data_IF_433096784442
#
_entry.id   IF_433096784442
#
_cell.length_a   1.000
_cell.length_b   1.000
_cell.length_c   1.000
_cell.angle_alpha   90.00
_cell.angle_beta   90.00
_cell.angle_gamma   90.00
#
_symmetry.space_group_name_H-M   'P 1'
#
loop_
_entity.id
_entity.type
_entity.pdbx_description
1 polymer ?
#
# COMPACT_ATOMS: atom_id res chain seq x y z
N UNK A 1 14.35 -16.65 -22.25
CA UNK A 1 14.20 -17.27 -21.00
C UNK A 1 13.62 -16.09 -20.39
N UNK A 2 11.80 -16.06 -20.43
CA UNK A 2 11.32 -14.73 -19.81
C UNK A 2 9.95 -15.41 -18.99
N UNK A 3 10.04 -16.05 -18.38
CA UNK A 3 8.91 -16.78 -18.28
C UNK A 3 8.39 -16.84 -16.95
N UNK A 4 9.56 -16.53 -15.78
CA UNK A 4 9.30 -16.18 -14.34
C UNK A 4 8.99 -15.49 -13.99
N UNK A 5 9.35 -14.05 -14.23
CA UNK A 5 8.28 -12.56 -13.84
C UNK A 5 6.78 -12.36 -13.06
N UNK A 6 6.40 -13.49 -14.32
CA UNK A 6 5.11 -12.46 -14.37
C UNK A 6 4.58 -12.86 -13.08
N UNK A 7 4.20 -14.40 -12.35
CA UNK A 7 3.79 -14.62 -10.89
C UNK A 7 3.62 -14.18 -9.61
N UNK A 8 4.67 -13.28 -9.76
CA UNK A 8 5.41 -12.87 -8.53
C UNK A 8 4.80 -11.24 -8.46
N UNK A 9 4.46 -10.91 -9.72
CA UNK A 9 3.80 -9.22 -10.10
C UNK A 9 2.27 -9.82 -9.06
N UNK A 10 1.99 -10.33 -9.89
CA UNK A 10 0.21 -10.70 -9.69
C UNK A 10 0.06 -11.16 -8.44
N UNK A 11 0.74 -11.65 -7.69
CA UNK A 11 0.86 -11.95 -6.25
C UNK A 11 1.21 -11.22 -5.48
N UNK A 12 2.15 -9.86 -5.72
CA UNK A 12 2.10 -8.64 -4.73
C UNK A 12 0.83 -8.19 -4.65
N UNK A 13 0.16 -7.97 -6.17
CA UNK A 13 -1.29 -7.41 -6.32
C UNK A 13 -1.96 -8.46 -5.46
N UNK A 14 -2.27 -9.12 -5.55
CA UNK A 14 -3.27 -10.06 -4.63
C UNK A 14 -2.90 -9.09 -3.19
N UNK A 15 -1.79 -9.07 -2.70
CA UNK A 15 -1.82 -8.99 -1.72
C UNK A 15 -1.87 -7.42 -1.38
N UNK A 16 -1.59 -6.58 -2.20
CA UNK A 16 -2.10 -5.34 -2.33
C UNK A 16 -3.90 -5.00 -2.00
N UNK A 17 -4.53 -5.96 -2.90
CA UNK A 17 -6.06 -6.27 -2.94
C UNK A 17 -6.69 -6.63 -1.70
N UNK A 18 -5.82 -7.21 -0.84
CA UNK A 18 -6.36 -7.67 0.24
C UNK A 18 -6.13 -7.10 1.22
N UNK A 19 -5.20 -5.92 1.69
CA UNK A 19 -4.98 -5.11 2.22
C UNK A 19 -5.40 -3.85 2.57
N UNK A 20 -5.92 -3.73 1.19
CA UNK A 20 -7.16 -2.64 0.78
C UNK A 20 -8.64 -3.35 1.40
N UNK A 21 -8.59 -3.92 1.01
CA UNK A 21 -10.24 -4.73 1.21
C UNK A 21 -10.39 -4.78 2.40
N UNK A 22 -9.08 -5.04 3.73
CA UNK A 22 -9.22 -5.39 4.76
C UNK A 22 -9.46 -3.65 5.59
N UNK A 23 -8.80 -2.95 5.00
CA UNK A 23 -8.65 -1.73 5.63
C UNK A 23 -9.64 -1.11 5.47
N UNK A 24 -11.08 -0.93 3.85
CA UNK A 24 -11.77 -0.73 3.79
C UNK A 24 -12.64 -1.34 4.66
N UNK A 25 -12.77 -2.63 4.73
CA UNK A 25 -13.42 -3.43 5.43
C UNK A 25 -13.91 -3.27 6.83
N UNK A 26 -12.78 -2.79 7.64
CA UNK A 26 -12.32 -2.10 8.67
C UNK A 26 -12.71 -0.75 8.87
N UNK A 27 -12.69 0.00 8.34
CA UNK A 27 -13.43 1.55 8.65
C UNK A 27 -14.91 1.70 8.09
N UNK A 28 -15.15 0.28 7.10
CA UNK A 28 -17.15 0.43 6.98
C UNK A 28 -17.63 0.19 8.50
N UNK A 29 -17.00 -1.20 8.62
CA UNK A 29 -17.57 -1.82 10.09
C UNK A 29 -17.61 -0.70 11.20
N UNK A 30 -16.52 0.29 11.40
CA UNK A 30 -16.24 0.86 12.30
C UNK A 30 -17.43 2.41 12.19
N UNK A 31 -17.50 2.76 10.92
CA UNK A 31 -18.73 3.30 11.13
C UNK A 31 -20.29 2.65 11.21
N UNK A 32 -20.42 1.58 11.53
CA UNK A 32 -21.79 0.89 12.16
C UNK A 32 -22.03 0.41 10.25
N UNK A 33 -21.53 0.11 9.77
CA UNK A 33 -22.51 -0.64 8.50
C UNK A 33 -22.05 -2.22 8.60
N UNK A 34 -22.93 -2.59 8.62
CA UNK A 34 -23.23 -4.43 8.53
C UNK A 34 -23.32 -4.44 7.34
N UNK A 35 -22.66 -6.02 6.75
CA UNK A 35 -22.83 -6.55 6.05
C UNK A 35 -24.50 -6.96 6.28
N UNK A 36 -25.27 -6.92 4.54
CA UNK A 36 -26.54 -6.94 3.95
C UNK A 36 -27.22 -6.15 4.76
N UNK A 37 -26.92 -4.84 4.69
CA UNK A 37 -27.50 -3.42 4.86
C UNK A 37 -27.67 -3.21 3.38
N UNK A 38 -29.33 -2.83 3.12
CA UNK A 38 -29.49 -2.80 1.54
C UNK A 38 -28.73 -0.76 1.34
N UNK A 39 -28.50 0.10 2.04
CA UNK A 39 -28.43 1.34 2.51
C UNK A 39 -27.42 1.68 3.09
N UNK A 40 -26.10 2.51 3.06
CA UNK A 40 -25.26 2.81 3.72
C UNK A 40 -25.52 4.50 3.72
N UNK A 41 -26.13 4.56 5.45
CA UNK A 41 -26.37 5.88 5.46
C UNK A 41 -25.72 7.01 5.62
N UNK A 42 -24.51 7.08 5.26
CA UNK A 42 -23.66 8.09 5.16
C UNK A 42 -22.93 8.52 3.86
N UNK A 43 -23.26 9.76 3.53
CA UNK A 43 -22.13 10.43 2.28
C UNK A 43 -20.85 10.28 3.10
N UNK A 44 -20.57 10.78 4.53
CA UNK A 44 -19.38 11.08 4.74
C UNK A 44 -18.53 9.37 5.29
N UNK A 45 -18.94 8.54 5.44
CA UNK A 45 -18.46 6.94 5.66
C UNK A 45 -18.17 6.55 4.50
N UNK A 46 -18.58 6.90 3.34
CA UNK A 46 -18.34 6.95 1.69
C UNK A 46 -17.43 7.17 1.54
N UNK A 47 -17.12 9.16 1.73
CA UNK A 47 -15.93 9.48 1.04
C UNK A 47 -15.10 9.62 1.91
N UNK A 48 -15.68 9.27 3.74
CA UNK A 48 -14.32 8.71 4.49
C UNK A 48 -13.29 6.97 3.59
N UNK A 49 -14.34 6.25 3.75
CA UNK A 49 -14.04 5.06 2.98
C UNK A 49 -13.36 4.67 1.51
N UNK A 50 -13.63 5.68 0.61
CA UNK A 50 -13.07 5.90 -0.67
C UNK A 50 -11.33 6.78 -0.57
N UNK A 51 -11.49 7.67 0.28
CA UNK A 51 -10.14 8.11 0.55
C UNK A 51 -9.54 7.22 1.12
N UNK A 52 -9.97 6.59 2.43
CA UNK A 52 -9.40 5.88 2.68
C UNK A 52 -8.34 4.72 1.97
N UNK A 53 -9.07 4.18 0.94
CA UNK A 53 -8.72 2.80 0.09
C UNK A 53 -7.88 3.70 -0.97
N UNK A 54 -7.90 4.79 -1.46
CA UNK A 54 -7.07 6.02 -2.32
C UNK A 54 -5.56 5.84 -1.77
N UNK A 55 -5.40 6.48 -0.42
CA UNK A 55 -4.28 6.43 0.18
C UNK A 55 -3.98 4.99 0.41
N UNK A 56 -4.71 4.38 1.35
CA UNK A 56 -3.91 2.66 1.64
C UNK A 56 -3.38 1.95 0.06
N UNK A 57 -4.06 2.32 -0.89
CA UNK A 57 -3.09 1.76 -2.65
C UNK A 57 -2.14 2.74 -2.76
N UNK A 58 -2.28 4.24 -2.74
CA UNK A 58 -0.95 4.90 -3.42
C UNK A 58 0.22 4.34 -2.58
N UNK A 59 0.03 4.57 -1.16
CA UNK A 59 1.17 4.18 0.01
C UNK A 59 1.90 2.73 -0.53
N UNK A 60 0.88 1.54 -0.65
CA UNK A 60 1.27 0.25 -0.73
C UNK A 60 1.93 0.27 -2.44
N UNK A 61 1.37 1.37 -3.15
CA UNK A 61 2.30 1.27 -4.55
C UNK A 61 3.77 1.35 -4.31
N UNK A 62 3.79 2.74 -3.28
CA UNK A 62 5.04 3.11 -3.69
C UNK A 62 5.98 2.20 -2.51
N UNK A 63 5.28 1.62 -2.08
CA UNK A 63 6.19 0.16 -1.16
C UNK A 63 6.43 -0.61 -1.69
N UNK A 64 5.83 -1.02 -2.88
CA UNK A 64 6.34 -1.57 -3.95
C UNK A 64 7.18 -1.68 -5.19
N UNK A 65 7.25 -0.28 -5.42
CA UNK A 65 8.29 0.53 -6.55
C UNK A 65 9.31 0.28 -5.71
N UNK A 66 9.23 0.81 -4.18
CA UNK A 66 10.71 0.55 -3.33
C UNK A 66 11.23 -0.92 -3.58
N UNK A 67 10.63 -1.98 -3.33
CA UNK A 67 10.57 -3.38 -3.43
C UNK A 67 10.60 -3.91 -4.77
N UNK A 68 9.97 -3.92 -6.09
CA UNK A 68 10.34 -3.78 -7.37
C UNK A 68 11.75 -3.10 -7.48
N UNK A 69 12.53 -2.27 -7.16
CA UNK A 69 13.48 -1.88 -7.51
C UNK A 69 14.87 -2.48 -6.70
N UNK A 70 14.63 -3.02 -5.64
CA UNK A 70 15.51 -3.83 -4.03
C UNK A 70 15.27 -5.34 -4.75
N UNK A 71 15.72 -5.56 -6.03
CA UNK A 71 15.31 -6.92 -6.26
C UNK A 71 15.70 -8.17 -5.38
N UNK A 72 16.93 -7.88 -5.33
CA UNK A 72 18.29 -8.96 -4.72
C UNK A 72 18.90 -8.40 -2.92
N UNK A 73 18.90 -7.21 -3.17
CA UNK A 73 19.09 -6.41 -1.82
C UNK A 73 17.96 -6.26 -1.08
N UNK A 74 18.07 -6.15 0.81
CA UNK A 74 17.34 -5.86 1.57
C UNK A 74 16.96 -4.56 1.17
N UNK A 75 15.59 -4.46 1.33
CA UNK A 75 15.52 -2.87 2.08
C UNK A 75 16.15 -2.09 2.61
N UNK A 76 15.70 -2.61 3.66
CA UNK A 76 16.91 -1.67 4.97
C UNK A 76 18.12 -1.40 4.40
N UNK A 77 18.98 -2.25 3.73
CA UNK A 77 20.24 -1.65 3.24
C UNK A 77 20.34 -0.36 2.40
N UNK A 78 19.37 -0.12 1.94
CA UNK A 78 19.19 0.58 0.35
C UNK A 78 18.59 1.88 0.66
N UNK A 79 17.37 2.13 1.71
CA UNK A 79 16.18 2.63 1.52
C UNK A 79 16.67 4.05 1.57
N UNK A 80 17.61 4.27 2.22
CA UNK A 80 18.09 5.92 2.24
C UNK A 80 19.20 6.29 1.88
N UNK A 81 19.88 5.40 0.69
CA UNK A 81 21.22 6.16 0.12
C UNK A 81 21.09 5.25 -1.77
N UNK A 82 19.83 4.49 -1.59
CA UNK A 82 20.00 4.34 -3.13
C UNK A 82 19.61 4.86 -3.91
N UNK A 83 18.51 5.48 -3.79
CA UNK A 83 17.53 7.12 -4.38
C UNK A 83 17.11 7.69 -4.48
N UNK A 84 17.71 8.86 -4.37
CA UNK A 84 17.02 10.43 -3.98
C UNK A 84 16.14 10.66 -4.90
N UNK A 85 15.46 10.03 -5.91
CA UNK A 85 14.84 10.35 -7.03
C UNK A 85 13.46 9.74 -6.35
N UNK A 86 13.25 8.55 -6.42
CA UNK A 86 12.46 7.21 -5.48
C UNK A 86 11.82 8.20 -4.41
N UNK A 87 12.29 8.45 -3.03
CA UNK A 87 12.28 8.85 -1.91
C UNK A 87 11.59 10.28 -2.11
N UNK A 88 11.91 11.06 -3.17
CA UNK A 88 11.46 12.74 -3.25
C UNK A 88 9.53 12.20 -4.02
N UNK A 89 9.88 11.19 -4.84
CA UNK A 89 8.35 10.85 -5.36
C UNK A 89 7.29 10.13 -4.20
N UNK A 90 8.34 9.67 -3.47
CA UNK A 90 7.26 8.86 -2.14
C UNK A 90 6.91 10.05 -1.35
N UNK A 91 7.84 11.24 -1.18
CA UNK A 91 7.13 12.09 -0.30
C UNK A 91 6.61 12.96 -1.21
N UNK A 92 6.69 13.31 -2.22
CA UNK A 92 5.32 14.21 -2.85
C UNK A 92 4.22 13.62 -2.82
N UNK A 93 4.12 12.01 -2.96
CA UNK A 93 2.98 11.25 -3.13
C UNK A 93 2.08 11.43 -2.06
N UNK A 94 2.66 11.21 -0.58
CA UNK A 94 2.36 11.64 0.59
C UNK A 94 1.72 12.84 0.38
N UNK A 95 2.56 13.84 0.56
CA UNK A 95 1.86 15.59 0.40
C UNK A 95 0.33 15.61 -0.40
N UNK A 96 0.68 14.94 -1.85
CA UNK A 96 -0.67 14.73 -2.43
C UNK A 96 -1.70 14.78 -1.73
N UNK A 97 -1.46 12.97 -1.09
CA UNK A 97 -2.71 12.28 -0.49
C UNK A 97 -3.17 13.11 1.00
N UNK A 98 -2.27 14.20 1.40
CA UNK A 98 -2.43 14.57 2.57
C UNK A 98 -3.18 15.78 2.26
N UNK A 99 -2.76 16.71 0.99
CA UNK A 99 -3.44 17.77 0.44
C UNK A 99 -4.55 17.71 0.04
N UNK A 100 -4.78 16.20 -0.67
CA UNK A 100 -6.18 16.10 -0.91
C UNK A 100 -7.09 15.63 -0.43
N UNK A 101 -6.85 15.10 0.61
CA UNK A 101 -7.78 15.21 1.49
C UNK A 101 -8.35 16.32 2.60
N UNK A 102 -7.56 17.75 2.35
CA UNK A 102 -7.98 18.79 3.10
C UNK A 102 -8.92 19.71 1.86
N UNK A 103 -8.52 18.97 0.90
CA UNK A 103 -9.82 19.81 -0.49
C UNK A 103 -10.50 19.26 -0.28
N UNK A 104 -11.89 19.71 -0.42
CA UNK A 104 -13.43 19.54 -0.26
C UNK A 104 -13.83 18.88 -1.56
N UNK A 105 -13.39 19.99 -2.57
CA UNK A 105 -13.59 19.79 -3.95
C UNK A 105 -13.01 17.90 -5.02
N UNK A 106 -12.52 17.67 -4.34
CA UNK A 106 -11.97 16.45 -4.34
C UNK A 106 -12.89 15.55 -4.17
N UNK A 107 -13.45 14.91 -3.01
CA UNK A 107 -14.82 14.33 -2.49
C UNK A 107 -14.03 13.85 -1.81
N UNK A 108 -13.05 13.75 -1.16
CA UNK A 108 -12.52 13.48 0.02
C UNK A 108 -12.27 13.78 0.99
N UNK A 109 -12.36 12.98 1.77
CA UNK A 109 -12.17 13.35 3.50
C UNK A 109 -11.02 13.42 4.34
N UNK A 110 -10.49 14.35 5.40
CA UNK A 110 -9.36 14.08 5.91
C UNK A 110 -8.97 12.75 6.60
N UNK A 111 -8.26 12.25 6.53
CA UNK A 111 -7.60 11.08 7.14
C UNK A 111 -6.78 11.18 8.83
N UNK A 112 -7.50 10.43 9.55
CA UNK A 112 -7.05 10.57 11.10
C UNK A 112 -5.76 9.63 10.97
N UNK A 113 -5.06 10.01 12.23
CA UNK A 113 -4.37 9.32 12.73
C UNK A 113 -3.87 7.54 13.18
N UNK A 114 -5.47 6.96 13.38
CA UNK A 114 -5.35 5.79 13.24
C UNK A 114 -5.87 5.20 12.03
N UNK A 115 -6.09 6.01 11.14
CA UNK A 115 -6.19 5.76 9.75
C UNK A 115 -4.97 5.20 9.14
N UNK A 116 -3.62 6.72 9.53
CA UNK A 116 -2.83 6.18 9.22
C UNK A 116 -2.14 5.14 9.56
N UNK A 117 -1.81 5.33 11.01
CA UNK A 117 -1.40 4.17 11.29
C UNK A 117 -1.86 2.74 10.47
N UNK A 118 -3.10 1.99 10.31
CA UNK A 118 -3.52 0.81 9.51
C UNK A 118 -2.91 1.06 8.40
N UNK A 119 -2.69 2.40 7.21
CA UNK A 119 -1.97 2.01 6.30
C UNK A 119 -0.53 2.15 6.27
N UNK A 120 0.22 2.02 7.14
CA UNK A 120 1.53 2.07 7.66
C UNK A 120 1.57 1.22 8.22
N UNK A 121 0.58 0.62 8.79
CA UNK A 121 1.11 -1.18 9.09
C UNK A 121 0.75 -2.31 7.90
N UNK A 122 -0.43 -2.08 6.68
CA UNK A 122 -0.76 -2.68 5.46
C UNK A 122 0.83 -2.59 5.17
N UNK A 123 1.61 -1.48 5.05
CA UNK A 123 2.76 -1.60 4.23
C UNK A 123 3.68 -1.98 4.78
N UNK A 124 3.87 -2.30 6.24
CA UNK A 124 4.81 -3.01 7.06
C UNK A 124 4.61 -3.99 6.53
N UNK A 125 3.13 -4.95 6.79
CA UNK A 125 2.66 -6.12 6.35
C UNK A 125 3.98 -6.55 5.01
N UNK A 126 3.34 -5.97 3.90
CA UNK A 126 3.86 -5.34 2.68
C UNK A 126 5.55 -5.66 2.39
N UNK A 127 6.29 -5.12 3.38
CA UNK A 127 7.98 -5.57 3.48
C UNK A 127 8.14 -6.46 3.62
N UNK A 128 7.60 -6.94 5.04
CA UNK A 128 7.81 -8.14 5.88
C UNK A 128 7.58 -9.68 4.75
N UNK A 129 6.49 -9.43 3.93
CA UNK A 129 6.35 -10.86 3.23
C UNK A 129 6.96 -10.75 1.92
N UNK A 130 7.71 -9.42 1.30
CA UNK A 130 8.69 -9.03 0.47
C UNK A 130 10.18 -9.83 0.88
N UNK A 131 10.54 -9.07 2.10
CA UNK A 131 11.60 -9.50 3.00
C UNK A 131 11.81 -10.74 3.07
N UNK A 132 11.07 -11.41 3.45
CA UNK A 132 11.01 -13.15 3.69
C UNK A 132 10.99 -13.61 2.08
N UNK A 133 10.64 -13.46 1.34
CA UNK A 133 10.40 -13.67 -0.18
C UNK A 133 12.01 -13.24 -0.69
N UNK A 134 12.72 -12.40 -0.82
CA UNK A 134 14.11 -12.27 -1.14
C UNK A 134 14.98 -13.08 0.25
N UNK A 135 14.58 -13.39 1.43
CA UNK A 135 15.80 -14.18 1.84
C UNK A 135 15.38 -15.71 1.91
N UNK A 136 14.15 -16.24 1.57
CA UNK A 136 13.93 -17.47 1.29
C UNK A 136 14.38 -17.96 -1.02
N UNK A 137 14.05 -17.07 -1.25
CA UNK A 137 14.19 -17.06 -2.46
C UNK A 137 15.48 -16.82 -3.55
N UNK A 138 16.16 -15.65 -2.45
CA UNK A 138 17.27 -14.73 -3.53
C UNK A 138 18.68 -15.71 -3.10
N UNK A 139 18.53 -16.68 -2.38
CA UNK A 139 20.02 -17.21 -2.94
C UNK A 139 19.97 -18.70 -3.72
N UNK A 140 19.05 -18.85 -4.58
CA UNK A 140 19.24 -19.70 -5.39
C UNK A 140 19.22 -18.92 -6.70
N UNK A 141 18.97 -17.47 -6.96
CA UNK A 141 19.32 -17.06 -8.14
C UNK A 141 20.51 -16.70 -8.13
N UNK A 142 21.70 -16.57 -7.21
CA UNK A 142 23.16 -17.16 -7.27
C UNK A 142 24.08 -18.18 -7.88
N UNK A 143 23.18 -19.01 -7.73
CA UNK A 143 23.75 -19.86 -8.88
C UNK A 143 23.53 -20.67 -10.27
N UNK A 144 23.11 -19.18 -10.83
CA UNK A 144 22.92 -19.08 -12.25
C UNK A 144 23.49 -18.42 -13.08
N UNK A 145 24.18 -17.18 -12.44
CA UNK A 145 24.87 -16.41 -12.89
C UNK A 145 26.69 -16.53 -13.55
#
# INVERSE_FOLDING_TARGET
MEEKTYPHIAGIGIIIAIICAAAAWWNLTRFGWHPFEKTFSGITASTKNTTLMLATFGILQIINAVNVKNKKSSVSKNLLTGNMHLTCVAIIAVLIIYLAGKFEFLGLAPISLIEWQIILFGGAILLIIEEVRKYLFGKNEIHQS
#
